data_IF_136462806424
#
_entry.id   IF_136462806424
#
_cell.length_a   1.000
_cell.length_b   1.000
_cell.length_c   1.000
_cell.angle_alpha   90.00
_cell.angle_beta   90.00
_cell.angle_gamma   90.00
#
_symmetry.space_group_name_H-M   'P 1'
#
loop_
_entity.id
_entity.type
_entity.pdbx_description
1 polymer ?
#
# COMPACT_ATOMS: atom_id res chain seq x y z
N UNK A 1 -23.76 -18.33 8.80
CA UNK A 1 -22.69 -17.79 8.52
C UNK A 1 -22.44 -16.67 7.63
N UNK A 2 -23.00 -16.35 7.12
CA UNK A 2 -23.61 -14.99 6.19
C UNK A 2 -22.94 -13.36 6.81
N UNK A 3 -24.05 -13.83 8.27
CA UNK A 3 -24.04 -12.87 8.95
C UNK A 3 -22.47 -12.40 10.29
N UNK A 4 -21.96 -13.63 10.58
CA UNK A 4 -20.55 -13.61 11.00
C UNK A 4 -19.88 -12.94 10.26
N UNK A 5 -19.77 -13.80 9.01
CA UNK A 5 -18.76 -12.85 8.11
C UNK A 5 -18.36 -11.48 7.90
N UNK A 6 -20.02 -11.01 7.75
CA UNK A 6 -20.21 -9.48 7.41
C UNK A 6 -19.68 -9.09 8.33
N UNK A 7 -20.20 -9.08 9.83
CA UNK A 7 -19.54 -8.05 10.99
C UNK A 7 -18.32 -8.31 11.21
N UNK A 8 -17.41 -9.73 10.88
CA UNK A 8 -15.80 -9.66 10.82
C UNK A 8 -15.23 -8.82 9.54
N UNK A 9 -15.68 -8.74 8.71
CA UNK A 9 -15.44 -7.81 7.69
C UNK A 9 -15.42 -6.27 7.73
N UNK A 10 -16.85 -6.09 8.04
CA UNK A 10 -16.87 -4.77 8.71
C UNK A 10 -16.02 -4.30 9.97
N UNK A 11 -16.13 -4.91 10.60
CA UNK A 11 -15.20 -4.71 11.64
C UNK A 11 -13.45 -4.44 11.10
N UNK A 12 -13.08 -5.23 10.48
CA UNK A 12 -11.53 -5.46 9.58
C UNK A 12 -11.72 -3.60 8.75
N UNK A 13 -12.28 -3.77 8.38
CA UNK A 13 -12.41 -2.42 7.54
C UNK A 13 -12.24 -1.23 8.05
N UNK A 14 -13.67 -1.17 9.43
CA UNK A 14 -13.32 0.07 10.70
C UNK A 14 -11.91 -0.02 11.37
N UNK A 15 -11.28 -1.21 11.18
CA UNK A 15 -9.97 -1.06 12.18
C UNK A 15 -9.09 -0.87 11.13
N UNK A 16 -8.35 -1.33 10.41
CA UNK A 16 -8.25 -0.91 8.82
C UNK A 16 -8.03 0.50 8.43
N UNK A 17 -9.23 1.23 8.46
CA UNK A 17 -9.21 2.87 7.79
C UNK A 17 -9.10 3.35 9.93
N UNK A 18 -9.25 2.83 10.77
CA UNK A 18 -8.52 3.76 12.10
C UNK A 18 -6.91 3.31 11.86
N UNK A 19 -6.49 2.52 11.57
CA UNK A 19 -4.69 2.74 11.74
C UNK A 19 -4.18 3.59 10.33
N UNK A 20 -4.92 3.48 9.09
CA UNK A 20 -4.49 4.22 8.22
C UNK A 20 -4.68 5.48 8.17
N UNK A 21 -5.62 6.35 8.80
CA UNK A 21 -5.94 7.59 9.37
C UNK A 21 -4.84 7.70 10.03
N UNK A 22 -4.74 6.57 11.56
CA UNK A 22 -3.21 7.64 11.99
C UNK A 22 -2.07 7.40 11.55
N UNK A 23 -1.53 6.38 10.63
CA UNK A 23 -0.55 6.68 10.32
C UNK A 23 -0.34 7.72 9.42
N UNK A 24 -1.38 7.73 8.30
CA UNK A 24 -1.40 8.92 7.35
C UNK A 24 -1.33 10.28 7.98
N UNK A 25 -1.65 10.24 9.41
CA UNK A 25 -1.56 11.51 10.10
C UNK A 25 -0.34 12.29 11.03
N UNK A 26 0.40 11.18 11.05
CA UNK A 26 1.52 10.79 11.27
C UNK A 26 2.70 12.04 10.18
N UNK A 27 1.93 11.50 8.93
CA UNK A 27 3.34 11.97 7.57
C UNK A 27 3.21 13.62 7.30
N UNK A 28 4.24 14.64 7.86
CA UNK A 28 4.03 15.80 7.01
C UNK A 28 5.33 15.32 6.06
N UNK A 29 4.47 15.92 4.88
CA UNK A 29 5.05 15.95 3.53
C UNK A 29 6.32 17.47 3.44
N UNK A 30 7.11 17.47 3.09
CA UNK A 30 7.57 18.76 2.81
C UNK A 30 7.64 19.25 1.62
N UNK A 31 6.92 20.22 0.87
CA UNK A 31 6.64 20.25 0.04
C UNK A 31 8.11 21.03 -0.78
N UNK A 32 9.09 21.14 -0.05
CA UNK A 32 10.43 21.97 -0.60
C UNK A 32 11.50 20.72 -0.49
N UNK A 33 10.91 19.47 -0.70
CA UNK A 33 11.78 18.16 -0.83
C UNK A 33 11.56 17.34 -1.90
N UNK A 34 11.17 17.98 -2.81
CA UNK A 34 10.77 17.07 -4.02
C UNK A 34 11.86 16.15 -4.90
N UNK A 35 12.95 16.41 -4.71
CA UNK A 35 14.11 15.79 -5.28
C UNK A 35 14.53 14.60 -4.59
N UNK A 36 14.32 14.81 -3.04
CA UNK A 36 14.78 13.91 -2.14
C UNK A 36 13.57 12.62 -1.99
N UNK A 37 12.10 13.35 -2.68
CA UNK A 37 11.28 12.55 -2.71
C UNK A 37 11.17 11.22 -3.77
N UNK A 38 11.97 11.94 -4.93
CA UNK A 38 12.01 11.24 -6.34
C UNK A 38 12.87 9.96 -6.16
N UNK A 39 14.26 10.36 -5.31
CA UNK A 39 15.34 8.99 -5.11
C UNK A 39 14.20 8.18 -3.98
N UNK A 40 13.24 8.87 -2.99
CA UNK A 40 12.75 7.78 -2.26
C UNK A 40 11.67 7.08 -2.84
N UNK A 41 11.44 7.14 -4.13
CA UNK A 41 9.78 6.47 -4.72
C UNK A 41 10.81 5.49 -5.29
N UNK A 42 11.95 5.89 -6.00
CA UNK A 42 12.38 4.66 -7.14
C UNK A 42 13.04 3.59 -6.09
N UNK A 43 13.92 4.12 -4.48
CA UNK A 43 14.12 3.19 -3.77
C UNK A 43 13.20 2.25 -3.15
N UNK A 44 12.07 2.71 -2.95
CA UNK A 44 10.90 2.52 -2.55
C UNK A 44 10.45 1.31 -3.28
N UNK A 45 10.40 1.50 -4.73
CA UNK A 45 9.76 0.92 -5.55
C UNK A 45 10.57 -0.57 -6.26
N UNK A 46 11.85 -0.31 -6.03
CA UNK A 46 13.25 -1.44 -6.22
C UNK A 46 12.70 -2.31 -4.85
N UNK A 47 12.36 -1.79 -3.35
CA UNK A 47 12.00 -2.59 -2.15
C UNK A 47 11.27 -3.36 -2.57
N UNK A 48 10.18 -3.16 -3.09
CA UNK A 48 8.43 -3.70 -3.25
C UNK A 48 8.61 -4.64 -4.28
N UNK A 49 9.45 -4.38 -5.19
CA UNK A 49 9.12 -5.13 -6.95
C UNK A 49 10.16 -6.39 -6.68
N UNK A 50 11.43 -6.04 -6.26
CA UNK A 50 12.60 -7.45 -6.44
C UNK A 50 11.78 -8.57 -5.24
N UNK A 51 11.58 -7.88 -4.04
CA UNK A 51 10.45 -9.34 -3.44
C UNK A 51 9.96 -9.81 -4.09
N UNK A 52 8.98 -9.41 -4.83
CA UNK A 52 7.72 -10.08 -5.75
C UNK A 52 8.45 -10.76 -6.48
N UNK A 53 9.35 -9.93 -7.70
CA UNK A 53 10.02 -11.00 -8.50
C UNK A 53 10.61 -12.00 -8.62
N UNK A 54 11.58 -12.04 -6.93
CA UNK A 54 12.32 -13.14 -6.75
C UNK A 54 11.18 -14.01 -6.91
N UNK A 55 9.80 -14.35 -6.15
CA UNK A 55 9.41 -14.84 -5.07
C UNK A 55 8.48 -15.86 -6.48
N UNK A 56 8.14 -14.44 -7.69
CA UNK A 56 7.82 -15.32 -8.73
C UNK A 56 8.20 -16.02 -9.66
N UNK A 57 9.80 -16.10 -9.69
CA UNK A 57 10.76 -16.29 -10.32
C UNK A 57 10.83 -17.82 -9.90
N UNK A 58 11.21 -17.88 -8.53
CA UNK A 58 11.26 -19.43 -8.02
C UNK A 58 9.95 -19.81 -7.42
N UNK A 59 9.16 -19.36 -8.18
CA UNK A 59 7.67 -20.07 -8.35
C UNK A 59 7.33 -20.72 -9.30
N UNK A 60 8.22 -19.46 -10.22
CA UNK A 60 7.61 -20.35 -11.78
C UNK A 60 8.89 -21.23 -12.23
N UNK A 61 10.26 -21.28 -11.95
CA UNK A 61 11.28 -22.22 -11.92
C UNK A 61 11.39 -23.06 -11.30
N UNK A 62 11.11 -23.44 -10.13
CA UNK A 62 11.52 -24.20 -9.01
C UNK A 62 10.11 -25.07 -8.64
N UNK A 63 9.45 -24.35 -8.70
CA UNK A 63 8.16 -25.73 -8.27
C UNK A 63 7.38 -25.59 -9.03
N UNK A 64 7.08 -25.03 -10.15
CA UNK A 64 6.22 -25.14 -11.06
C UNK A 64 7.14 -26.15 -12.40
N UNK A 65 6.21 -27.14 -12.72
CA UNK A 65 6.55 -28.38 -13.86
C UNK A 65 7.39 -27.16 -14.87
N UNK A 66 7.83 -27.69 -15.72
CA UNK A 66 8.61 -27.03 -17.12
C UNK A 66 7.34 -26.68 -17.96
N UNK A 67 6.28 -27.33 -18.14
CA UNK A 67 5.13 -27.46 -19.37
C UNK A 67 4.46 -26.02 -18.95
N UNK A 68 4.19 -25.55 -18.00
CA UNK A 68 3.90 -24.27 -17.38
C UNK A 68 4.71 -23.52 -17.29
N UNK A 69 5.93 -23.13 -17.78
CA UNK A 69 7.11 -21.79 -17.85
C UNK A 69 5.78 -21.11 -19.44
N UNK A 70 5.86 -21.53 -20.45
CA UNK A 70 5.30 -20.92 -21.84
C UNK A 70 4.21 -20.61 -21.62
N UNK A 71 3.17 -20.54 -20.69
CA UNK A 71 1.85 -20.64 -20.56
C UNK A 71 1.88 -19.31 -19.83
N UNK A 72 1.06 -17.98 -20.59
CA UNK A 72 0.73 -16.87 -20.32
C UNK A 72 -0.53 -16.94 -18.71
N UNK A 73 -1.48 -17.75 -18.82
CA UNK A 73 -2.04 -18.04 -17.25
C UNK A 73 -1.20 -18.11 -16.30
N UNK A 74 -0.26 -19.35 -16.49
CA UNK A 74 0.26 -19.23 -15.49
C UNK A 74 1.20 -18.26 -14.41
N UNK A 75 1.53 -17.60 -15.77
CA UNK A 75 3.03 -16.49 -15.27
C UNK A 75 1.86 -15.61 -14.61
N UNK A 76 0.66 -15.14 -14.99
CA UNK A 76 -0.97 -14.44 -14.34
C UNK A 76 -0.82 -14.38 -12.94
N UNK A 77 -1.20 -16.30 -12.59
CA UNK A 77 -1.61 -16.52 -11.40
C UNK A 77 -0.30 -16.34 -10.63
N UNK A 78 0.63 -16.95 -11.04
CA UNK A 78 1.50 -17.03 -10.55
C UNK A 78 2.46 -15.50 -9.64
N UNK A 79 2.18 -14.30 -10.40
CA UNK A 79 2.55 -13.06 -9.98
C UNK A 79 1.30 -12.67 -9.29
N UNK A 80 0.18 -12.96 -9.30
CA UNK A 80 -0.87 -12.71 -7.72
C UNK A 80 -0.48 -13.43 -6.99
N UNK A 81 -0.02 -14.60 -7.52
CA UNK A 81 0.05 -15.76 -5.54
C UNK A 81 1.51 -14.64 -5.03
N UNK A 82 2.78 -14.76 -5.88
CA UNK A 82 3.91 -13.81 -5.77
C UNK A 82 3.77 -12.41 -5.26
N UNK A 83 3.08 -11.95 -4.90
CA UNK A 83 2.43 -10.84 -4.65
C UNK A 83 2.73 -10.48 -2.89
N UNK A 84 1.90 -11.56 -2.48
CA UNK A 84 2.38 -11.82 -0.83
C UNK A 84 3.66 -11.57 -0.47
N UNK A 85 4.96 -11.71 -1.11
CA UNK A 85 6.23 -11.15 -0.64
C UNK A 85 6.66 -9.84 -0.59
N UNK A 86 5.97 -8.46 -1.79
CA UNK A 86 6.04 -7.34 -1.61
C UNK A 86 5.58 -6.38 -0.37
N UNK A 87 4.61 -6.86 0.11
CA UNK A 87 4.28 -5.50 1.38
C UNK A 87 5.15 -5.43 2.23
N UNK A 88 5.10 -4.60 2.94
CA UNK A 88 6.58 -4.26 4.16
C UNK A 88 5.19 -4.23 4.94
N UNK A 89 5.15 -4.62 6.56
CA UNK A 89 4.49 -4.19 7.40
C UNK A 89 4.84 -3.18 8.19
N UNK A 90 4.32 -1.28 7.57
CA UNK A 90 5.33 0.13 8.25
C UNK A 90 4.61 -0.04 9.78
N UNK A 91 3.82 -0.55 10.01
CA UNK A 91 3.07 -0.65 11.72
C UNK A 91 4.30 -0.84 12.75
N UNK A 92 4.47 -2.64 11.75
CA UNK A 92 5.50 -3.15 13.28
C UNK A 92 6.83 -2.45 13.53
N UNK A 93 7.20 -2.00 11.73
CA UNK A 93 8.64 -1.28 11.71
C UNK A 93 8.51 0.01 12.32
N UNK A 94 7.23 0.58 12.84
CA UNK A 94 7.41 2.10 13.07
C UNK A 94 7.62 2.12 14.96
N UNK A 95 6.49 0.66 15.49
CA UNK A 95 6.74 0.37 16.57
C UNK A 95 7.64 0.12 17.12
N UNK A 96 8.82 -0.69 16.29
CA UNK A 96 9.50 -1.09 16.37
C UNK A 96 11.37 0.04 16.98
N UNK A 97 11.11 1.22 15.92
CA UNK A 97 11.65 2.02 16.05
C UNK A 97 11.73 3.13 17.09
N UNK A 98 10.07 3.17 17.21
CA UNK A 98 9.55 3.82 17.96
C UNK A 98 10.39 3.31 19.43
N UNK A 99 10.36 1.76 19.89
CA UNK A 99 10.66 1.58 20.99
C UNK A 99 12.20 1.23 21.58
N UNK A 100 12.69 1.50 20.27
CA UNK A 100 13.98 1.61 20.16
C UNK A 100 14.86 3.22 20.41
N UNK A 101 13.88 4.22 20.70
CA UNK A 101 14.00 5.44 20.54
C UNK A 101 14.46 6.09 20.09
N UNK A 102 14.35 5.70 18.51
CA UNK A 102 14.20 6.45 17.11
C UNK A 102 13.47 7.32 16.73
N UNK A 103 12.09 7.55 17.13
CA UNK A 103 10.95 8.00 17.13
C UNK A 103 11.74 9.90 16.56
N UNK A 104 12.08 10.40 17.10
CA UNK A 104 12.58 11.85 16.62
C UNK A 104 13.96 11.74 15.66
N UNK A 105 14.41 10.33 15.33
CA UNK A 105 16.03 10.55 14.13
C UNK A 105 15.24 10.92 12.75
N UNK A 106 16.54 11.40 11.66
CA UNK A 106 15.96 11.26 10.63
C UNK A 106 15.71 9.41 9.68
N UNK A 107 16.18 8.67 10.68
CA UNK A 107 15.84 7.36 10.02
C UNK A 107 14.32 6.93 10.12
N UNK A 108 13.82 7.47 11.31
CA UNK A 108 12.46 7.28 11.13
C UNK A 108 11.65 8.25 10.08
N UNK A 109 11.85 9.21 10.26
CA UNK A 109 10.65 9.92 9.04
C UNK A 109 11.58 9.28 7.72
N UNK A 110 12.43 9.09 7.35
CA UNK A 110 12.82 8.63 6.24
C UNK A 110 11.99 7.39 6.07
N UNK A 111 11.71 5.83 6.85
CA UNK A 111 11.24 5.05 6.96
C UNK A 111 9.43 5.12 6.84
N UNK A 112 9.37 6.16 7.32
CA UNK A 112 7.31 6.61 7.63
C UNK A 112 7.50 7.02 5.41
N UNK A 113 8.72 7.79 4.98
CA UNK A 113 8.19 7.74 3.73
C UNK A 113 8.22 6.45 2.92
N UNK A 114 9.23 5.96 2.95
CA UNK A 114 9.65 5.09 2.02
C UNK A 114 8.45 4.09 2.26
N UNK A 115 7.81 3.56 3.20
CA UNK A 115 6.91 2.69 3.72
C UNK A 115 5.48 3.29 3.08
N UNK A 116 5.20 4.31 2.78
CA UNK A 116 4.20 4.67 2.17
C UNK A 116 4.32 4.95 0.88
N UNK A 117 5.11 4.64 0.24
CA UNK A 117 5.41 4.64 -1.13
C UNK A 117 6.02 3.40 -1.54
N UNK A 118 6.04 2.20 -0.86
CA UNK A 118 5.77 0.97 -0.79
C UNK A 118 4.17 0.73 -0.88
N UNK A 119 3.52 0.91 -0.09
CA UNK A 119 2.22 0.78 -0.46
C UNK A 119 1.90 1.18 -1.46
N UNK A 120 1.88 2.31 -1.58
CA UNK A 120 1.48 2.87 -3.08
C UNK A 120 2.23 2.59 -4.22
N UNK A 121 2.90 1.61 -4.58
CA UNK A 121 3.45 0.89 -5.61
C UNK A 121 2.96 -0.24 -5.40
N UNK A 122 2.81 -0.86 -4.36
CA UNK A 122 2.20 -2.68 -4.30
C UNK A 122 0.64 -2.11 -5.17
N UNK A 123 -0.04 -1.07 -5.01
CA UNK A 123 -1.39 -0.47 -5.12
C UNK A 123 -0.87 -0.76 -6.66
N UNK A 124 -0.48 0.28 -7.47
CA UNK A 124 0.26 0.70 -8.49
C UNK A 124 0.51 -0.93 -9.36
N UNK A 125 1.21 -1.23 -9.10
CA UNK A 125 1.89 -2.85 -9.88
C UNK A 125 0.65 -3.81 -9.80
N UNK A 126 -0.24 -3.45 -8.88
CA UNK A 126 -1.54 -4.54 -9.02
C UNK A 126 -2.51 -4.19 -9.83
N UNK A 127 -2.57 -2.78 -10.17
CA UNK A 127 -3.47 -2.01 -11.39
C UNK A 127 -3.41 -3.00 -12.84
N UNK A 128 -2.22 -3.10 -13.62
CA UNK A 128 -1.71 -3.42 -14.26
C UNK A 128 -2.18 -5.36 -14.44
N UNK A 129 -1.47 -5.97 -13.51
CA UNK A 129 -1.80 -6.76 -12.97
C UNK A 129 -3.68 -7.86 -13.31
N UNK A 130 -4.51 -7.09 -12.90
CA UNK A 130 -5.55 -6.72 -12.47
C UNK A 130 -6.30 -6.83 -13.92
N UNK A 131 -5.77 -5.41 -14.57
CA UNK A 131 -6.10 -5.28 -16.37
C UNK A 131 -5.68 -7.04 -16.99
N UNK A 132 -4.80 -6.99 -16.81
CA UNK A 132 -4.22 -8.63 -17.44
C UNK A 132 -5.58 -9.49 -16.95
N UNK A 133 -6.01 -9.89 -15.66
CA UNK A 133 -6.49 -11.25 -15.09
C UNK A 133 -8.15 -11.13 -15.54
N UNK A 134 -8.79 -9.86 -15.16
CA UNK A 134 -9.90 -9.47 -15.32
C UNK A 134 -10.68 -8.73 -17.20
N UNK A 135 -9.93 -8.38 -17.59
CA UNK A 135 -9.60 -7.41 -18.75
C UNK A 135 -10.44 -5.84 -17.90
N UNK A 136 -10.07 -5.32 -19.04
CA UNK A 136 -10.35 -3.83 -18.75
C UNK A 136 -11.67 -3.35 -18.67
N UNK A 137 -12.34 -4.03 -17.46
CA UNK A 137 -13.52 -3.17 -17.42
C UNK A 137 -13.61 -1.62 -16.91
N UNK A 138 -14.74 -0.77 -17.47
CA UNK A 138 -14.87 0.18 -17.30
C UNK A 138 -15.21 0.63 -15.22
N UNK A 139 -15.29 -0.15 -14.95
CA UNK A 139 -15.37 -0.37 -13.10
C UNK A 139 -13.86 -0.08 -12.73
N UNK A 140 -13.04 -0.56 -13.23
CA UNK A 140 -11.39 -0.05 -13.05
C UNK A 140 -11.20 1.20 -13.28
N UNK A 141 -11.46 1.59 -14.68
CA UNK A 141 -11.45 3.00 -14.85
C UNK A 141 -12.32 3.83 -13.87
N UNK A 142 -13.09 3.55 -13.37
CA UNK A 142 -13.70 4.81 -12.46
C UNK A 142 -13.15 4.62 -11.18
N UNK A 143 -12.92 3.63 -10.53
CA UNK A 143 -11.87 3.23 -9.50
C UNK A 143 -10.82 3.91 -9.58
N UNK A 144 -9.88 3.94 -10.49
CA UNK A 144 -8.36 4.85 -10.40
C UNK A 144 -9.26 6.53 -11.10
N UNK A 145 -10.10 6.59 -11.04
CA UNK A 145 -10.73 7.67 -11.71
C UNK A 145 -10.41 8.60 -10.19
N UNK A 146 -11.60 7.78 -9.41
CA UNK A 146 -11.69 8.47 -7.74
C UNK A 146 -10.29 8.23 -7.47
N UNK A 147 -9.71 7.25 -6.97
CA UNK A 147 -8.47 7.56 -6.36
C UNK A 147 -7.72 8.91 -6.92
N UNK A 148 -7.34 8.98 -8.02
CA UNK A 148 -6.62 10.29 -8.85
C UNK A 148 -7.13 11.33 -8.57
N UNK A 149 -8.83 11.46 -8.39
CA UNK A 149 -9.39 12.52 -7.77
C UNK A 149 -9.17 12.76 -6.03
N UNK A 150 -9.49 11.68 -5.04
CA UNK A 150 -8.99 11.87 -3.92
C UNK A 150 -7.66 12.47 -3.88
N UNK A 151 -6.49 11.69 -4.18
CA UNK A 151 -5.02 11.99 -4.51
C UNK A 151 -4.62 13.38 -4.63
N UNK A 152 -5.79 14.02 -5.80
CA UNK A 152 -5.50 15.12 -6.45
C UNK A 152 -5.91 16.37 -5.45
N UNK A 153 -7.31 16.00 -4.23
CA UNK A 153 -7.82 16.86 -3.46
C UNK A 153 -7.26 17.42 -2.01
N UNK A 154 -6.79 15.80 -1.73
CA UNK A 154 -5.70 15.28 -0.47
C UNK A 154 -4.53 16.35 -0.95
N UNK A 155 -4.08 16.25 -2.02
CA UNK A 155 -2.44 17.21 -2.13
C UNK A 155 -2.91 18.23 -1.82
N UNK A 156 -4.33 19.00 -2.62
CA UNK A 156 -4.35 20.73 -2.47
C UNK A 156 -4.83 21.03 -1.35
N UNK A 157 -5.72 19.86 -0.91
CA UNK A 157 -6.22 20.29 0.77
C UNK A 157 -5.06 20.46 1.77
N UNK A 158 -3.98 19.51 2.14
CA UNK A 158 -3.52 18.79 3.04
C UNK A 158 -2.48 19.75 3.84
N UNK A 159 -2.58 20.78 3.68
CA UNK A 159 -2.26 21.84 4.56
C UNK A 159 -3.46 22.91 4.94
N UNK A 160 -4.74 22.62 4.75
CA UNK A 160 -5.79 23.54 5.16
C UNK A 160 -6.73 22.59 6.45
N UNK A 161 -6.58 21.50 6.45
CA UNK A 161 -7.72 20.84 7.34
C UNK A 161 -6.94 20.13 8.95
N UNK A 162 -7.33 21.45 9.80
CA UNK A 162 -7.39 20.90 11.23
C UNK A 162 -7.62 19.91 11.03
N UNK A 163 -7.57 19.04 11.17
CA UNK A 163 -8.04 17.24 11.50
C UNK A 163 -8.32 17.32 13.38
N UNK A 164 -9.28 17.34 13.62
CA UNK A 164 -9.45 17.14 15.32
C UNK A 164 -8.87 15.90 16.13
N UNK A 165 -7.76 15.82 16.23
CA UNK A 165 -6.55 15.29 16.71
C UNK A 165 -7.63 14.17 17.91
N UNK A 166 -8.25 14.18 18.39
CA UNK A 166 -9.05 13.38 19.23
C UNK A 166 -9.18 11.27 18.83
N UNK A 167 -8.81 10.64 19.36
CA UNK A 167 -9.30 9.22 19.25
C UNK A 167 -10.55 8.96 18.66
N UNK A 168 -11.73 10.00 19.66
CA UNK A 168 -12.88 9.52 18.89
C UNK A 168 -13.46 10.11 17.75
N UNK A 169 -12.45 11.13 17.30
CA UNK A 169 -13.01 11.80 15.89
C UNK A 169 -12.64 10.67 15.11
N UNK A 170 -11.19 10.46 15.24
CA UNK A 170 -10.61 9.35 13.95
C UNK A 170 -11.67 8.07 14.21
N UNK A 171 -12.11 7.04 15.33
CA UNK A 171 -13.17 6.21 15.34
C UNK A 171 -14.46 6.60 14.11
N UNK A 172 -15.11 7.60 14.57
CA UNK A 172 -15.98 8.60 14.11
C UNK A 172 -15.33 8.19 12.47
N UNK A 173 -14.80 9.02 11.86
CA UNK A 173 -14.01 9.13 10.51
C UNK A 173 -14.11 7.72 10.18
N UNK A 174 -13.37 6.59 10.76
CA UNK A 174 -13.16 5.20 9.99
C UNK A 174 -14.62 4.67 9.72
N UNK A 175 -15.79 5.16 10.56
CA UNK A 175 -16.39 4.34 10.66
C UNK A 175 -17.68 4.95 9.19
N UNK A 176 -17.54 6.58 9.10
CA UNK A 176 -18.05 6.76 7.88
C UNK A 176 -17.62 6.22 6.42
#
# INVERSE_FOLDING_TARGET
>A
YSLVKTISNTFLFICLAFIMINVGREFEIDKTRWKSYTEDYFIAMATAAFPWIFVALYYMFVLLPDIYWNSGEAWKENLLLSRFAAPTSAGILFTMLAAAGLKSSWVYKKVQVLAIFDDLDTILLMIPLQIMMVGLRWQLGVIILIVMVLLIIGWRKMGSYDMRQDWKAILFYAVL
#
